data_IF_813970978567
#
_entry.id   IF_813970978567
#
_cell.length_a   1.000
_cell.length_b   1.000
_cell.length_c   1.000
_cell.angle_alpha   90.00
_cell.angle_beta   90.00
_cell.angle_gamma   90.00
#
_symmetry.space_group_name_H-M   'P 1'
#
loop_
_entity.id
_entity.type
_entity.pdbx_description
1 polymer ?
#
# COMPACT_ATOMS: atom_id res chain seq x y z
N UNK A 1 -81.00 47.21 29.24
CA UNK A 1 -79.94 46.58 30.35
C UNK A 1 -78.79 46.25 29.78
N UNK A 2 -77.86 46.41 29.19
CA UNK A 2 -76.43 46.11 29.21
C UNK A 2 -76.15 45.02 30.66
N UNK A 3 -74.90 44.18 30.68
CA UNK A 3 -73.97 43.77 29.92
C UNK A 3 -73.79 42.09 30.47
N UNK A 4 -72.80 41.55 29.49
CA UNK A 4 -71.41 40.73 29.77
C UNK A 4 -70.87 40.38 28.46
N UNK A 5 -69.82 40.61 28.16
CA UNK A 5 -68.49 40.08 27.30
C UNK A 5 -67.63 39.72 28.07
N UNK A 6 -67.21 38.67 28.55
CA UNK A 6 -66.02 38.11 28.96
C UNK A 6 -64.78 37.96 27.93
N UNK A 7 -63.79 38.36 27.70
CA UNK A 7 -62.37 38.39 27.55
C UNK A 7 -62.17 37.05 28.27
N UNK A 8 -60.91 36.15 27.33
CA UNK A 8 -59.86 35.05 27.98
C UNK A 8 -58.75 35.31 27.03
N UNK A 9 -57.95 35.93 26.99
CA UNK A 9 -56.88 36.19 27.04
C UNK A 9 -55.78 34.87 26.65
N UNK A 10 -54.93 34.60 25.00
CA UNK A 10 -54.21 33.65 25.23
C UNK A 10 -52.63 33.83 24.73
N UNK A 11 -51.65 33.59 25.48
CA UNK A 11 -50.32 34.35 25.20
C UNK A 11 -49.99 33.57 24.16
N UNK A 12 -49.59 34.58 23.03
CA UNK A 12 -48.32 34.16 22.03
C UNK A 12 -47.06 34.17 22.53
N UNK A 13 -46.43 32.77 22.60
CA UNK A 13 -44.71 33.38 22.91
C UNK A 13 -44.14 32.39 21.56
N UNK A 14 -43.17 33.42 20.74
CA UNK A 14 -42.51 32.75 19.34
C UNK A 14 -41.33 32.75 20.23
N UNK A 15 -40.41 31.60 20.35
CA UNK A 15 -38.98 31.42 20.46
C UNK A 15 -38.38 30.81 19.30
N UNK A 16 -37.85 30.91 18.20
CA UNK A 16 -36.62 30.42 17.67
C UNK A 16 -35.37 30.46 18.41
N UNK A 17 -34.74 28.98 19.03
CA UNK A 17 -33.78 28.56 19.23
C UNK A 17 -33.00 27.46 18.03
N UNK A 18 -31.75 28.26 17.08
CA UNK A 18 -31.21 27.05 16.69
C UNK A 18 -30.34 26.61 17.22
N UNK A 19 -30.50 25.20 17.51
CA UNK A 19 -30.09 23.95 18.67
C UNK A 19 -28.97 22.89 17.45
N UNK A 20 -27.84 24.01 17.88
CA UNK A 20 -26.56 23.27 17.57
C UNK A 20 -26.42 21.48 17.65
N UNK A 21 -25.98 20.85 17.28
CA UNK A 21 -25.79 19.34 17.16
C UNK A 21 -25.35 19.05 18.67
N UNK A 22 -26.46 18.21 18.83
CA UNK A 22 -26.13 17.66 20.55
C UNK A 22 -25.78 16.03 19.71
N UNK A 23 -24.78 15.18 20.16
CA UNK A 23 -23.85 14.29 19.78
C UNK A 23 -24.53 12.99 21.09
N UNK A 24 -25.15 12.20 20.60
CA UNK A 24 -26.47 11.22 21.12
C UNK A 24 -25.24 10.18 21.92
N UNK A 25 -24.77 9.91 22.98
CA UNK A 25 -24.73 8.84 23.36
C UNK A 25 -26.01 7.99 23.54
N UNK A 26 -25.32 6.30 23.19
CA UNK A 26 -26.30 5.34 23.04
C UNK A 26 -26.06 4.74 24.59
N UNK A 27 -27.28 4.44 25.21
CA UNK A 27 -27.04 3.84 26.27
C UNK A 27 -26.64 2.56 26.70
N UNK A 28 -26.30 2.33 27.57
CA UNK A 28 -25.93 0.94 28.57
C UNK A 28 -27.01 0.18 28.59
N UNK A 29 -26.65 -1.48 28.19
CA UNK A 29 -28.09 -2.61 28.41
C UNK A 29 -27.07 -3.36 29.13
N UNK A 30 -27.61 -3.06 30.78
CA UNK A 30 -26.61 -4.14 31.43
C UNK A 30 -27.26 -5.57 31.37
N UNK A 31 -26.83 -6.70 31.14
CA UNK A 31 -26.98 -7.72 31.49
C UNK A 31 -25.95 -8.78 32.29
N UNK A 32 -26.05 -9.12 33.61
CA UNK A 32 -25.12 -9.77 34.03
C UNK A 32 -26.31 -10.91 33.98
N UNK A 33 -25.41 -12.11 33.91
CA UNK A 33 -25.21 -13.12 35.02
C UNK A 33 -24.22 -14.64 35.15
N UNK A 34 -23.56 -14.70 35.97
CA UNK A 34 -23.01 -15.83 36.87
C UNK A 34 -21.88 -17.02 36.00
N UNK A 35 -20.56 -17.05 36.89
CA UNK A 35 -19.98 -17.84 37.08
C UNK A 35 -20.60 -19.35 36.56
N UNK A 36 -19.39 -20.21 36.22
CA UNK A 36 -18.91 -21.20 37.06
C UNK A 36 -17.29 -21.59 36.55
N UNK A 37 -16.38 -21.73 37.25
CA UNK A 37 -15.57 -22.67 37.30
C UNK A 37 -15.14 -24.04 37.34
N UNK A 38 -14.29 -24.68 36.40
CA UNK A 38 -14.36 -25.91 36.72
C UNK A 38 -12.89 -26.80 36.07
N UNK A 39 -11.95 -27.10 36.47
CA UNK A 39 -10.23 -27.95 35.86
C UNK A 39 -10.48 -29.00 36.06
N UNK A 40 -9.97 -29.88 35.42
CA UNK A 40 -9.96 -31.11 35.21
C UNK A 40 -9.05 -31.32 33.58
N UNK A 41 -7.60 -31.54 34.17
CA UNK A 41 -6.92 -32.89 33.82
C UNK A 41 -6.80 -33.83 32.52
N UNK A 42 -5.48 -34.13 32.55
CA UNK A 42 -5.18 -35.25 31.62
C UNK A 42 -5.45 -36.54 31.31
N UNK A 43 -5.73 -36.99 30.17
CA UNK A 43 -5.23 -38.06 29.52
C UNK A 43 -4.85 -38.30 28.24
N UNK A 44 -3.83 -39.09 28.07
CA UNK A 44 -2.73 -40.01 27.01
C UNK A 44 -3.56 -40.61 25.79
N UNK A 45 -2.72 -40.54 24.81
CA UNK A 45 -2.99 -41.97 24.10
C UNK A 45 -3.18 -41.73 22.37
N UNK A 46 -1.93 -42.22 21.63
CA UNK A 46 -1.36 -42.57 20.66
C UNK A 46 -2.13 -42.62 19.33
N UNK A 47 -1.55 -42.28 18.11
CA UNK A 47 -1.28 -43.27 16.93
C UNK A 47 -0.30 -42.49 15.93
N UNK A 48 0.20 -43.09 15.35
CA UNK A 48 0.51 -42.40 13.91
C UNK A 48 -0.50 -42.81 12.87
N UNK A 49 -0.08 -42.05 11.87
CA UNK A 49 -0.05 -42.48 10.67
C UNK A 49 0.56 -41.44 9.39
N UNK A 50 1.29 -42.10 8.44
CA UNK A 50 1.65 -41.49 7.36
C UNK A 50 0.90 -40.32 6.42
N UNK A 51 1.95 -39.92 5.26
CA UNK A 51 1.98 -39.21 4.10
C UNK A 51 1.16 -38.18 3.93
N UNK A 52 2.81 -36.96 4.20
CA UNK A 52 2.31 -35.21 3.03
C UNK A 52 3.28 -35.22 2.47
N UNK A 53 4.07 -35.61 1.32
CA UNK A 53 4.31 -35.07 -0.36
C UNK A 53 5.40 -33.96 0.32
N UNK A 54 6.39 -34.68 -0.66
CA UNK A 54 7.77 -33.92 -1.18
C UNK A 54 7.62 -33.28 -2.21
N UNK A 55 7.15 -32.40 -2.83
CA UNK A 55 6.84 -31.31 -4.13
C UNK A 55 7.49 -30.09 -3.37
N UNK A 56 8.39 -29.92 -2.42
CA UNK A 56 8.42 -28.47 -2.12
C UNK A 56 10.17 -27.60 -2.29
N UNK A 57 10.87 -29.02 -2.95
CA UNK A 57 12.30 -29.29 -2.95
C UNK A 57 12.98 -27.97 -3.99
N UNK A 58 12.45 -28.09 -5.20
CA UNK A 58 12.55 -28.20 -6.54
C UNK A 58 12.82 -26.23 -6.41
N UNK A 59 12.27 -25.86 -5.71
CA UNK A 59 12.33 -23.83 -6.05
C UNK A 59 12.66 -23.38 -4.78
N UNK A 60 14.10 -24.13 -4.17
CA UNK A 60 14.85 -23.44 -3.11
C UNK A 60 16.25 -23.34 -3.59
N UNK A 61 16.68 -24.75 -4.91
CA UNK A 61 18.06 -24.71 -4.94
C UNK A 61 18.34 -24.05 -5.63
N UNK A 62 17.97 -23.37 -6.81
CA UNK A 62 18.58 -22.55 -8.10
C UNK A 62 18.51 -21.30 -6.97
N UNK A 63 18.57 -20.86 -5.66
CA UNK A 63 19.41 -19.52 -5.05
C UNK A 63 20.55 -20.36 -4.00
N UNK A 64 20.79 -21.33 -4.19
CA UNK A 64 21.82 -21.95 -3.52
C UNK A 64 23.27 -21.37 -3.57
N UNK A 65 23.56 -21.05 -5.53
CA UNK A 65 24.85 -21.51 -6.07
C UNK A 65 25.45 -20.28 -6.36
N UNK A 66 25.02 -18.95 -5.67
CA UNK A 66 25.01 -17.68 -6.64
C UNK A 66 25.49 -17.11 -4.73
N UNK A 67 25.77 -17.11 -3.54
CA UNK A 67 26.19 -16.72 -2.72
C UNK A 67 27.05 -17.00 -1.29
N UNK A 68 28.28 -16.59 -1.94
CA UNK A 68 29.26 -16.33 -1.18
C UNK A 68 29.37 -14.58 -1.32
N UNK A 69 28.59 -14.08 -1.06
CA UNK A 69 28.23 -12.39 -1.03
C UNK A 69 28.22 -12.54 0.56
N UNK A 70 29.31 -11.72 0.98
CA UNK A 70 29.89 -11.31 2.62
C UNK A 70 28.37 -11.31 2.93
N UNK A 71 27.44 -11.62 3.70
CA UNK A 71 26.49 -11.29 4.43
C UNK A 71 26.22 -10.53 5.51
N UNK A 72 26.86 -9.70 5.86
CA UNK A 72 27.44 -8.29 6.54
C UNK A 72 26.35 -7.41 5.68
N UNK A 73 25.10 -7.64 5.84
CA UNK A 73 24.33 -6.47 5.77
C UNK A 73 24.91 -5.11 6.16
N UNK A 74 25.37 -4.23 4.59
CA UNK A 74 25.30 -3.31 5.43
C UNK A 74 24.34 -2.30 6.18
N UNK A 75 24.90 -2.07 7.42
CA UNK A 75 24.07 -1.40 8.18
C UNK A 75 23.89 -0.37 7.49
N UNK A 76 22.47 -0.33 6.69
CA UNK A 76 21.76 0.98 6.16
C UNK A 76 21.76 2.34 7.30
N UNK A 77 23.16 2.62 6.70
CA UNK A 77 23.16 4.01 7.57
C UNK A 77 22.37 4.68 8.62
N UNK A 78 21.39 4.53 9.29
CA UNK A 78 20.24 5.38 10.32
C UNK A 78 20.97 6.97 10.58
N UNK A 79 22.13 7.24 10.83
CA UNK A 79 22.73 7.97 10.94
C UNK A 79 22.83 9.02 9.79
N UNK A 80 23.52 8.46 8.92
CA UNK A 80 23.65 9.34 7.62
C UNK A 80 22.05 9.72 7.16
N UNK A 81 21.65 8.69 6.76
CA UNK A 81 19.77 9.51 6.38
C UNK A 81 19.61 10.01 7.68
N UNK A 82 19.18 9.88 9.01
CA UNK A 82 18.74 11.07 9.63
C UNK A 82 19.45 12.58 9.70
N UNK A 83 20.82 12.37 9.30
CA UNK A 83 21.33 13.47 9.36
C UNK A 83 21.36 14.73 7.73
N UNK A 84 20.24 14.38 7.22
CA UNK A 84 20.00 14.50 5.99
C UNK A 84 18.73 15.43 6.43
N UNK A 85 17.72 15.46 7.34
CA UNK A 85 16.71 16.40 7.63
C UNK A 85 17.06 17.37 8.76
N UNK A 86 16.40 18.48 8.15
CA UNK A 86 16.30 19.48 9.50
C UNK A 86 15.87 18.73 10.65
N UNK A 87 16.24 19.37 11.73
CA UNK A 87 15.88 18.98 13.06
C UNK A 87 14.74 18.85 13.61
N UNK A 88 14.07 17.13 14.22
CA UNK A 88 12.68 17.42 14.66
C UNK A 88 12.37 18.27 15.55
N UNK A 89 13.57 18.91 16.75
CA UNK A 89 13.23 20.17 17.33
C UNK A 89 12.81 21.24 16.56
N UNK A 90 12.56 21.73 15.57
CA UNK A 90 12.79 23.23 14.63
C UNK A 90 11.23 22.76 14.44
N UNK A 91 10.16 23.65 14.94
CA UNK A 91 8.91 24.06 14.76
C UNK A 91 8.54 24.24 13.45
N UNK A 92 9.39 24.93 12.58
CA UNK A 92 9.21 25.53 10.97
C UNK A 92 8.90 24.64 10.12
N UNK A 93 9.64 23.16 10.73
CA UNK A 93 9.93 22.01 10.05
C UNK A 93 8.21 21.56 10.25
N UNK A 94 7.65 21.22 10.85
CA UNK A 94 6.31 20.54 11.61
C UNK A 94 4.98 21.86 10.85
N UNK A 95 5.70 23.00 10.46
CA UNK A 95 4.87 24.20 10.02
C UNK A 95 4.60 23.67 8.84
N UNK A 96 5.77 23.58 7.71
CA UNK A 96 5.91 23.11 6.68
C UNK A 96 5.51 21.99 6.33
N UNK A 97 5.37 21.04 6.88
CA UNK A 97 4.58 19.76 6.81
C UNK A 97 3.58 19.75 6.73
N UNK A 98 3.04 20.33 8.09
CA UNK A 98 1.58 20.54 8.62
C UNK A 98 1.04 21.25 7.18
N UNK A 99 1.45 21.67 6.47
CA UNK A 99 0.43 23.07 5.60
C UNK A 99 0.56 22.19 3.99
N UNK A 100 1.40 21.05 4.17
CA UNK A 100 0.89 20.05 2.74
C UNK A 100 -0.61 19.36 3.33
N UNK A 101 -0.78 18.79 2.47
CA UNK A 101 -2.61 17.60 2.51
C UNK A 101 -1.72 16.22 2.93
N UNK A 102 -0.43 16.38 2.25
CA UNK A 102 -0.08 14.93 2.60
C UNK A 102 0.27 14.66 3.97
N UNK A 103 1.01 15.77 4.57
CA UNK A 103 1.72 16.09 5.58
C UNK A 103 0.76 15.78 6.98
N UNK A 104 -0.48 16.42 6.81
CA UNK A 104 -1.39 16.15 7.67
C UNK A 104 -2.19 15.12 7.31
N UNK A 105 -2.68 14.47 7.03
CA UNK A 105 -3.15 12.77 6.79
C UNK A 105 -1.81 11.98 7.49
N UNK A 106 -0.36 12.36 7.05
CA UNK A 106 0.63 11.45 7.77
C UNK A 106 0.70 11.48 9.23
N UNK A 107 0.41 12.55 9.64
CA UNK A 107 0.50 13.52 11.05
C UNK A 107 -0.47 12.77 11.74
N UNK A 108 -1.73 12.98 11.52
CA UNK A 108 -2.86 12.08 11.29
C UNK A 108 -2.79 10.94 11.49
N UNK A 109 -2.28 9.96 11.09
CA UNK A 109 -2.06 9.00 11.00
C UNK A 109 -0.83 8.12 11.93
N UNK A 110 -0.45 8.81 12.13
CA UNK A 110 0.89 8.74 13.70
C UNK A 110 0.02 8.87 14.80
N UNK A 111 -1.14 9.91 14.73
CA UNK A 111 -1.33 10.20 16.04
C UNK A 111 -2.48 9.00 15.98
N UNK A 112 -3.44 8.45 15.20
CA UNK A 112 -4.39 7.47 15.19
C UNK A 112 -3.89 6.29 15.23
N UNK A 113 -2.80 5.46 15.01
CA UNK A 113 -2.09 5.02 15.36
C UNK A 113 -1.07 4.52 16.99
N UNK A 114 -0.49 5.88 17.81
CA UNK A 114 -0.37 5.95 18.86
C UNK A 114 -1.59 5.83 19.59
N UNK A 115 -2.63 6.76 19.36
CA UNK A 115 -4.31 6.12 20.37
C UNK A 115 -4.39 4.86 20.34
N UNK A 116 -4.54 4.21 19.26
CA UNK A 116 -4.62 2.57 18.95
C UNK A 116 -3.84 1.84 19.72
N UNK A 117 -2.27 2.23 20.24
CA UNK A 117 -1.37 1.39 21.10
C UNK A 117 -1.72 1.51 22.23
N UNK A 118 -1.99 3.11 22.62
CA UNK A 118 -1.88 3.52 24.05
C UNK A 118 -3.53 2.97 24.72
N UNK A 119 -4.49 2.85 23.46
CA UNK A 119 -6.22 2.15 24.12
C UNK A 119 -5.61 0.79 24.56
N UNK A 120 -4.74 -0.27 23.13
CA UNK A 120 -4.83 -1.35 23.72
C UNK A 120 -4.11 -1.67 25.19
N UNK A 121 -2.74 -1.03 24.94
CA UNK A 121 -1.77 -0.66 26.71
C UNK A 121 -2.53 -0.80 27.45
N UNK A 122 -3.60 0.12 27.81
CA UNK A 122 -4.13 0.57 29.17
C UNK A 122 -5.48 0.07 28.76
N UNK A 123 -5.52 -1.24 27.93
CA UNK A 123 -6.94 -1.93 27.89
C UNK A 123 -7.46 -2.69 29.72
N UNK A 124 -8.63 -2.08 29.96
CA UNK A 124 -9.19 -2.41 31.16
C UNK A 124 -9.16 -0.72 32.18
N UNK A 125 -8.33 0.21 31.66
CA UNK A 125 -8.59 1.73 32.43
C UNK A 125 -9.58 2.55 31.50
N UNK A 126 -10.43 3.60 32.30
CA UNK A 126 -11.18 4.24 31.61
C UNK A 126 -10.21 4.92 30.28
N UNK A 127 -9.01 5.06 31.07
CA UNK A 127 -8.83 6.07 29.71
C UNK A 127 -8.54 5.46 28.03
N UNK A 128 -8.69 4.27 28.19
CA UNK A 128 -8.52 3.48 27.05
C UNK A 128 -9.76 3.58 26.21
N UNK A 129 -10.60 4.04 26.93
CA UNK A 129 -12.16 4.74 26.08
C UNK A 129 -11.87 5.70 25.13
N UNK A 130 -11.22 6.53 26.03
CA UNK A 130 -10.74 7.94 25.45
C UNK A 130 -9.90 7.73 24.26
N UNK A 131 -8.67 6.88 24.61
CA UNK A 131 -8.05 6.93 23.29
C UNK A 131 -8.56 6.24 21.93
N UNK A 132 -9.47 5.49 22.13
CA UNK A 132 -10.73 4.84 21.50
C UNK A 132 -11.56 5.63 20.55
N UNK A 133 -12.19 6.37 21.23
CA UNK A 133 -12.48 7.76 20.72
C UNK A 133 -11.93 9.10 20.22
N UNK A 134 -10.95 8.57 20.68
CA UNK A 134 -9.66 9.91 19.48
C UNK A 134 -9.44 9.24 18.38
N UNK A 135 -8.75 7.88 18.46
CA UNK A 135 -8.61 6.98 17.37
C UNK A 135 -9.80 7.15 15.97
N UNK A 136 -10.62 6.78 17.11
CA UNK A 136 -12.19 6.84 15.78
C UNK A 136 -11.96 8.34 15.04
N UNK A 137 -11.86 9.55 16.23
CA UNK A 137 -12.07 10.92 15.16
C UNK A 137 -11.12 11.02 14.38
N UNK A 138 -9.70 10.96 14.62
CA UNK A 138 -8.97 10.76 13.86
C UNK A 138 -8.81 10.17 12.44
N UNK A 139 -9.77 8.71 12.40
CA UNK A 139 -9.85 8.02 11.20
C UNK A 139 -10.44 8.96 10.09
N UNK A 140 -12.10 9.67 10.75
CA UNK A 140 -13.07 10.15 10.15
C UNK A 140 -12.47 11.54 9.67
N UNK A 141 -11.35 12.34 9.88
CA UNK A 141 -10.41 13.43 9.39
C UNK A 141 -9.59 12.55 8.30
N UNK A 142 -8.78 11.88 8.82
CA UNK A 142 -7.97 11.10 7.53
C UNK A 142 -9.17 11.19 6.36
N UNK A 143 -10.56 10.43 6.58
CA UNK A 143 -11.50 9.89 5.51
C UNK A 143 -11.49 11.33 4.97
N UNK A 144 -11.83 12.47 5.37
CA UNK A 144 -12.03 13.81 4.68
C UNK A 144 -10.88 14.21 4.17
N UNK A 145 -9.69 14.09 4.91
CA UNK A 145 -8.52 14.85 4.00
C UNK A 145 -7.85 14.10 2.50
N UNK A 146 -8.46 12.81 2.56
CA UNK A 146 -8.37 12.21 1.19
C UNK A 146 -9.61 11.82 0.06
N UNK A 147 -10.78 12.67 0.01
CA UNK A 147 -11.66 12.78 -0.56
C UNK A 147 -10.86 13.48 -1.72
N UNK A 148 -11.27 13.07 -2.75
CA UNK A 148 -10.64 13.44 -4.44
C UNK A 148 -9.65 12.61 -4.71
N UNK A 149 -8.98 12.29 -3.69
CA UNK A 149 -7.45 11.51 -4.40
C UNK A 149 -7.53 10.05 -5.35
N UNK A 150 -8.80 9.96 -5.60
CA UNK A 150 -8.89 8.68 -6.65
C UNK A 150 -8.36 9.74 -7.76
N UNK A 151 -9.08 10.81 -8.17
CA UNK A 151 -8.84 11.68 -9.27
C UNK A 151 -7.53 11.70 -9.93
N UNK A 152 -6.60 12.32 -9.01
CA UNK A 152 -5.38 12.20 -9.02
C UNK A 152 -4.05 10.65 -9.31
N UNK A 153 -4.88 9.95 -8.34
CA UNK A 153 -4.43 8.21 -8.91
C UNK A 153 -4.35 8.05 -10.14
N UNK A 154 -5.68 7.92 -10.90
CA UNK A 154 -6.60 8.21 -12.09
C UNK A 154 -5.37 8.65 -13.31
N UNK A 155 -4.96 9.66 -12.96
CA UNK A 155 -4.32 10.73 -13.45
C UNK A 155 -2.85 10.04 -14.06
N UNK A 156 -2.08 10.10 -12.60
CA UNK A 156 -1.04 8.85 -12.82
C UNK A 156 -0.97 7.89 -13.61
N UNK A 157 -1.81 7.15 -13.04
CA UNK A 157 -2.06 5.79 -14.42
C UNK A 157 -2.55 6.57 -15.69
N UNK A 158 -3.29 7.35 -16.17
CA UNK A 158 -2.92 7.46 -17.16
C UNK A 158 -1.67 7.77 -17.90
N UNK A 159 -0.78 8.55 -17.11
CA UNK A 159 0.75 9.29 -17.64
C UNK A 159 1.90 8.11 -17.60
N UNK A 160 1.13 6.86 -16.97
CA UNK A 160 2.27 5.61 -16.49
C UNK A 160 2.09 5.43 -18.42
N UNK A 161 1.23 5.40 -19.32
CA UNK A 161 1.39 4.92 -20.56
C UNK A 161 1.63 3.61 -20.76
N UNK A 162 1.04 2.33 -19.58
CA UNK A 162 1.23 1.33 -19.45
C UNK A 162 0.98 0.38 -20.79
N UNK A 163 -0.03 1.08 -21.09
CA UNK A 163 -0.60 0.12 -22.81
C UNK A 163 0.87 0.64 -23.57
N UNK A 164 1.14 1.37 -23.81
CA UNK A 164 2.74 1.29 -24.32
C UNK A 164 3.80 0.92 -24.37
N UNK A 165 4.10 0.58 -23.28
CA UNK A 165 4.74 0.25 -22.26
C UNK A 165 5.03 -1.15 -22.88
N UNK A 166 3.41 -2.00 -22.29
CA UNK A 166 3.65 -3.56 -22.50
C UNK A 166 3.52 -3.50 -24.48
N UNK A 167 3.02 -2.79 -25.14
CA UNK A 167 2.99 -2.47 -26.84
C UNK A 167 4.38 -2.83 -27.20
N UNK A 168 5.71 -1.72 -26.72
CA UNK A 168 6.43 -2.14 -26.89
C UNK A 168 7.65 -3.12 -26.32
N UNK A 169 7.28 -3.71 -25.21
CA UNK A 169 7.75 -4.94 -24.71
C UNK A 169 7.62 -5.89 -25.37
N UNK A 170 6.37 -6.12 -26.08
CA UNK A 170 6.08 -7.06 -26.90
C UNK A 170 6.39 -7.31 -28.56
N UNK A 171 6.04 -5.88 -28.44
CA UNK A 171 7.07 -5.54 -30.06
C UNK A 171 8.68 -6.28 -29.92
N UNK A 172 9.38 -5.67 -28.65
CA UNK A 172 10.39 -6.01 -28.94
C UNK A 172 10.90 -7.58 -28.77
N UNK A 173 9.40 -8.20 -28.59
CA UNK A 173 9.59 -9.76 -28.10
C UNK A 173 9.37 -10.74 -29.31
N UNK A 174 8.55 -9.96 -30.27
CA UNK A 174 7.99 -10.70 -31.08
C UNK A 174 9.10 -10.07 -32.77
N UNK A 175 9.34 -9.34 -33.02
CA UNK A 175 10.28 -8.46 -33.67
C UNK A 175 11.79 -8.88 -33.84
N UNK A 176 12.29 -9.83 -34.65
CA UNK A 176 13.53 -9.86 -34.75
C UNK A 176 14.66 -8.95 -34.60
N UNK A 177 15.39 -8.79 -33.62
CA UNK A 177 16.40 -7.55 -33.50
C UNK A 177 16.97 -8.03 -34.67
N UNK A 178 17.31 -7.49 -35.46
CA UNK A 178 18.40 -7.30 -36.98
C UNK A 178 19.56 -6.42 -35.94
N UNK A 179 20.18 -7.81 -35.53
CA UNK A 179 21.71 -7.56 -35.57
C UNK A 179 22.43 -6.87 -36.33
N UNK A 180 22.34 -5.59 -36.62
CA UNK A 180 23.75 -4.70 -37.77
C UNK A 180 25.13 -5.96 -37.49
N UNK A 181 25.41 -6.64 -38.38
CA UNK A 181 26.42 -7.12 -38.62
C UNK A 181 27.99 -6.69 -38.70
N UNK A 182 28.13 -5.48 -38.58
CA UNK A 182 29.57 -5.02 -39.15
C UNK A 182 30.47 -5.21 -38.06
N UNK A 183 30.11 -5.05 -36.95
CA UNK A 183 30.93 -4.75 -35.83
C UNK A 183 31.20 -5.85 -35.05
N UNK A 184 31.19 -7.24 -35.75
CA UNK A 184 32.17 -8.41 -34.69
C UNK A 184 31.92 -8.94 -33.59
N UNK A 185 31.16 -8.37 -33.01
CA UNK A 185 31.00 -8.64 -31.68
C UNK A 185 29.51 -9.51 -31.26
N UNK A 186 29.84 -10.71 -30.84
CA UNK A 186 28.95 -11.93 -31.29
C UNK A 186 27.98 -11.60 -29.77
N UNK A 187 27.16 -10.65 -29.55
CA UNK A 187 26.49 -10.71 -27.89
C UNK A 187 25.17 -11.32 -28.65
N UNK A 188 25.20 -13.11 -28.03
CA UNK A 188 24.45 -13.61 -28.02
C UNK A 188 23.33 -13.99 -27.10
N UNK A 189 21.88 -12.42 -27.99
CA UNK A 189 21.17 -12.65 -27.21
C UNK A 189 20.17 -13.56 -28.04
N UNK A 190 19.85 -14.54 -27.56
CA UNK A 190 18.79 -15.80 -27.84
C UNK A 190 17.27 -14.86 -28.14
N UNK A 191 16.83 -14.88 -29.09
CA UNK A 191 15.40 -14.26 -29.52
C UNK A 191 14.48 -14.88 -28.77
N UNK A 192 13.45 -14.65 -28.41
CA UNK A 192 11.81 -15.48 -27.74
C UNK A 192 11.70 -16.72 -28.67
N UNK A 193 11.79 -16.39 -29.29
CA UNK A 193 11.83 -17.55 -30.82
C UNK A 193 12.70 -18.58 -30.65
N UNK A 194 13.92 -18.61 -30.46
CA UNK A 194 15.14 -19.45 -29.96
C UNK A 194 14.91 -20.26 -27.97
N UNK A 195 14.66 -19.43 -27.41
CA UNK A 195 13.69 -19.70 -26.29
C UNK A 195 12.58 -20.77 -26.03
N UNK A 196 11.49 -20.46 -27.13
CA UNK A 196 10.70 -21.09 -27.47
C UNK A 196 11.00 -22.33 -28.15
N UNK A 197 11.61 -22.08 -29.41
CA UNK A 197 12.11 -23.45 -29.99
C UNK A 197 13.46 -23.93 -29.15
N UNK A 198 13.80 -23.91 -27.86
CA UNK A 198 14.71 -24.64 -27.25
C UNK A 198 13.90 -25.88 -25.96
N UNK A 199 12.38 -25.59 -26.22
CA UNK A 199 11.31 -26.07 -24.74
C UNK A 199 10.41 -26.88 -25.73
N UNK A 200 11.43 -27.95 -26.40
CA UNK A 200 10.65 -28.92 -27.06
C UNK A 200 10.23 -28.62 -28.50
N UNK A 201 10.78 -28.71 -29.85
CA UNK A 201 10.36 -28.53 -30.85
C UNK A 201 9.08 -29.42 -31.23
N UNK A 202 8.13 -29.47 -31.27
CA UNK A 202 6.36 -29.79 -31.62
C UNK A 202 6.11 -28.94 -32.67
N UNK A 203 6.05 -29.09 -33.97
CA UNK A 203 5.67 -28.21 -35.34
C UNK A 203 4.67 -27.45 -35.18
N UNK A 204 3.34 -28.24 -34.38
CA UNK A 204 2.09 -27.12 -34.21
C UNK A 204 2.46 -26.04 -33.05
N UNK A 205 3.59 -26.25 -32.22
CA UNK A 205 3.82 -24.38 -31.54
C UNK A 205 4.29 -23.54 -32.35
N UNK A 206 5.36 -23.71 -33.66
CA UNK A 206 5.61 -22.95 -34.31
C UNK A 206 3.93 -21.96 -35.11
N UNK A 207 3.43 -23.21 -35.58
CA UNK A 207 2.30 -22.66 -36.64
C UNK A 207 1.12 -21.82 -35.29
N UNK A 208 1.18 -22.13 -33.99
CA UNK A 208 -0.06 -20.84 -33.17
C UNK A 208 1.03 -19.91 -33.05
N UNK A 209 2.26 -19.79 -32.93
CA UNK A 209 2.82 -18.66 -32.77
C UNK A 209 2.92 -17.35 -33.66
N UNK A 210 3.08 -18.39 -35.06
CA UNK A 210 3.40 -17.44 -35.95
C UNK A 210 1.82 -16.98 -36.83
N UNK A 211 0.75 -17.84 -36.39
CA UNK A 211 -0.40 -17.66 -37.38
C UNK A 211 -1.54 -17.20 -36.44
N UNK A 212 -1.20 -16.74 -34.70
CA UNK A 212 -2.24 -16.81 -33.88
C UNK A 212 -1.60 -15.57 -33.16
N UNK A 213 -0.99 -15.93 -32.42
CA UNK A 213 -0.11 -15.31 -31.44
C UNK A 213 0.55 -13.81 -32.18
N UNK A 214 1.47 -13.94 -32.98
CA UNK A 214 2.05 -12.74 -33.49
C UNK A 214 0.87 -11.64 -34.39
N UNK A 215 -0.09 -12.18 -35.11
CA UNK A 215 -0.48 -11.31 -35.45
C UNK A 215 -1.93 -10.31 -34.87
N UNK A 216 -1.98 -11.27 -33.55
CA UNK A 216 -2.47 -10.69 -31.98
C UNK A 216 -1.88 -9.77 -31.30
N UNK A 217 -0.75 -9.95 -31.33
CA UNK A 217 0.59 -8.96 -30.74
C UNK A 217 0.43 -7.65 -31.58
N UNK A 218 0.65 -7.65 -32.41
CA UNK A 218 0.53 -6.47 -33.95
C UNK A 218 -0.71 -6.03 -33.50
N UNK A 219 -1.99 -6.61 -33.46
CA UNK A 219 -2.77 -6.08 -33.40
C UNK A 219 -3.05 -4.96 -32.48
N UNK A 220 -2.92 -5.64 -31.14
CA UNK A 220 -2.49 -4.97 -30.18
C UNK A 220 -1.81 -4.10 -30.00
N UNK A 221 -0.45 -4.42 -30.35
CA UNK A 221 0.58 -2.82 -30.68
C UNK A 221 -0.06 -1.81 -31.68
N UNK A 222 -0.73 -1.96 -32.51
CA UNK A 222 -1.27 -1.18 -33.74
C UNK A 222 -2.29 -0.06 -33.08
N UNK A 223 -3.27 -1.07 -31.78
CA UNK A 223 -4.58 -0.44 -31.26
C UNK A 223 -3.71 0.35 -30.01
N UNK A 224 -2.46 0.11 -29.45
CA UNK A 224 -1.55 0.97 -28.74
C UNK A 224 -1.11 2.30 -29.26
N UNK A 225 -1.35 2.57 -30.28
CA UNK A 225 -1.05 3.92 -31.08
C UNK A 225 1.07 4.42 -31.10
N UNK A 226 1.44 3.09 -31.39
CA UNK A 226 3.09 2.92 -31.29
C UNK A 226 4.02 4.19 -32.28
N UNK A 227 2.48 4.55 -33.21
CA UNK A 227 3.16 5.42 -34.29
C UNK A 227 4.37 6.44 -34.19
N UNK A 228 4.48 7.38 -32.48
CA UNK A 228 5.51 8.10 -32.15
C UNK A 228 6.82 7.54 -31.80
N UNK A 229 7.41 7.30 -32.77
CA UNK A 229 9.35 7.88 -32.44
C UNK A 229 9.43 6.93 -31.35
N UNK A 230 10.74 6.27 -32.21
CA UNK A 230 11.70 5.27 -30.99
C UNK A 230 12.67 5.44 -30.03
N UNK A 231 12.06 6.32 -28.93
CA UNK A 231 12.19 6.85 -27.44
C UNK A 231 12.12 5.05 -27.12
N UNK A 232 13.06 5.10 -26.68
CA UNK A 232 13.86 3.76 -25.68
C UNK A 232 12.86 4.00 -24.41
N UNK A 233 12.13 2.87 -23.61
CA UNK A 233 11.76 2.82 -22.78
C UNK A 233 12.38 2.81 -21.57
N UNK A 234 13.06 4.02 -20.63
CA UNK A 234 13.81 4.26 -19.62
C UNK A 234 14.04 3.73 -18.83
N UNK A 235 12.90 2.73 -18.79
CA UNK A 235 12.39 2.19 -17.18
C UNK A 235 11.99 0.41 -17.65
N UNK A 236 12.47 -0.18 -17.07
CA UNK A 236 12.40 -1.76 -17.46
C UNK A 236 10.95 -2.27 -17.05
N UNK A 237 10.51 -2.89 -18.25
CA UNK A 237 8.33 -3.14 -18.25
C UNK A 237 7.98 -3.61 -16.72
N UNK A 238 8.94 -4.82 -16.52
CA UNK A 238 8.53 -5.39 -14.58
C UNK A 238 8.06 -4.22 -14.00
N UNK A 239 9.41 -3.23 -14.03
CA UNK A 239 8.58 -1.40 -12.81
C UNK A 239 7.63 -0.77 -13.38
N UNK A 240 7.55 -0.69 -14.69
CA UNK A 240 6.47 -0.07 -15.02
C UNK A 240 4.57 -0.60 -14.77
N UNK A 241 5.11 -2.39 -14.86
CA UNK A 241 3.81 -2.72 -15.00
C UNK A 241 3.49 -3.13 -13.32
N UNK A 242 4.36 -3.18 -12.50
CA UNK A 242 4.24 -3.32 -11.10
C UNK A 242 4.21 -1.95 -10.48
N UNK A 243 4.81 -0.50 -10.87
CA UNK A 243 4.10 0.24 -10.62
C UNK A 243 2.42 0.80 -10.93
N UNK A 244 2.22 0.04 -12.02
CA UNK A 244 0.61 0.54 -12.41
C UNK A 244 0.15 -0.71 -11.94
N UNK A 245 0.06 -1.86 -11.32
CA UNK A 245 -0.26 -2.51 -10.33
C UNK A 245 -0.42 -1.81 -8.94
N UNK A 246 0.36 -0.98 -8.28
CA UNK A 246 0.56 -0.62 -7.22
C UNK A 246 -0.28 0.71 -7.35
N UNK A 247 -0.33 1.48 -8.23
CA UNK A 247 -1.27 2.50 -8.53
C UNK A 247 -2.58 1.88 -8.88
N UNK A 248 -3.22 1.14 -9.46
CA UNK A 248 -4.40 1.06 -9.32
C UNK A 248 -4.78 0.64 -7.99
N UNK A 249 -4.13 -0.51 -7.37
CA UNK A 249 -4.65 -0.54 -5.68
C UNK A 249 -5.15 0.73 -5.01
N UNK A 250 -4.04 1.07 -4.93
CA UNK A 250 -4.34 3.06 -4.37
C UNK A 250 -5.54 3.56 -5.19
N UNK A 251 -5.55 3.65 -5.90
CA UNK A 251 -7.16 3.68 -7.05
C UNK A 251 -8.00 3.26 -6.78
N UNK A 252 -8.04 2.18 -6.51
CA UNK A 252 -9.19 1.13 -5.85
C UNK A 252 -9.89 1.77 -4.19
N UNK A 253 -8.80 1.61 -3.62
CA UNK A 253 -8.49 1.71 -1.88
C UNK A 253 -9.08 3.47 -2.29
N UNK A 254 -8.61 4.35 -2.47
CA UNK A 254 -8.99 5.70 -2.54
C UNK A 254 -10.92 5.61 -3.02
N UNK A 255 -11.18 5.37 -4.24
CA UNK A 255 -12.70 5.33 -4.52
C UNK A 255 -13.39 4.80 -3.54
N UNK A 256 -12.64 3.12 -2.71
CA UNK A 256 -13.96 2.60 -2.38
C UNK A 256 -14.00 3.47 -0.31
N UNK A 257 -12.92 4.17 -0.24
CA UNK A 257 -12.93 5.21 1.28
C UNK A 257 -13.59 5.97 0.63
N UNK A 258 -13.46 6.71 -0.05
CA UNK A 258 -14.47 7.76 -0.30
C UNK A 258 -16.07 7.87 -0.72
N UNK A 259 -16.27 6.81 -1.16
CA UNK A 259 -17.81 5.93 -1.28
C UNK A 259 -17.75 5.50 -0.07
N UNK A 260 -17.15 4.85 0.95
CA UNK A 260 -17.97 4.84 2.39
C UNK A 260 -17.73 5.26 3.35
N UNK A 261 -16.95 6.70 3.08
CA UNK A 261 -17.35 7.92 3.50
C UNK A 261 -18.61 8.85 3.58
N UNK A 262 -18.84 8.94 1.88
CA UNK A 262 -19.95 9.49 2.05
C UNK A 262 -21.18 9.02 2.14
N UNK A 263 -20.97 7.84 1.91
CA UNK A 263 -22.40 6.64 2.38
C UNK A 263 -22.36 6.79 3.79
N UNK A 264 -21.73 7.30 4.96
CA UNK A 264 -22.08 6.80 6.30
C UNK A 264 -21.89 8.47 6.73
N UNK A 265 -21.57 9.42 5.89
CA UNK A 265 -22.65 10.65 5.92
C UNK A 265 -23.61 10.76 5.77
N UNK A 266 -24.26 10.03 5.01
CA UNK A 266 -25.62 9.80 4.80
C UNK A 266 -25.92 11.09 3.33
N UNK A 267 -24.57 10.98 2.48
CA UNK A 267 -24.58 11.91 1.45
C UNK A 267 -24.92 10.93 0.05
N UNK A 268 -25.07 9.32 0.42
CA UNK A 268 -26.26 8.91 -0.86
C UNK A 268 -27.16 7.81 -0.12
N UNK A 269 -27.84 8.92 1.03
CA UNK A 269 -29.12 8.38 1.09
C UNK A 269 -30.23 8.47 0.36
N UNK A 270 -30.99 7.59 -0.06
CA UNK A 270 -32.83 8.05 -0.84
C UNK A 270 -33.79 8.68 0.63
N UNK A 271 -33.68 9.47 1.06
CA UNK A 271 -34.68 10.53 1.46
C UNK A 271 -36.26 10.50 1.66
N UNK A 272 -36.99 9.03 0.48
CA UNK A 272 -37.96 8.97 -0.04
C UNK A 272 -38.11 7.57 1.07
N UNK A 273 -37.42 6.54 1.91
CA UNK A 273 -37.58 5.48 1.90
C UNK A 273 -37.16 6.29 4.05
N UNK A 274 -38.13 5.42 4.47
CA UNK A 274 -38.32 5.10 6.21
C UNK A 274 -36.42 5.55 6.76
N UNK A 275 -36.30 5.59 8.14
CA UNK A 275 -35.01 6.15 8.83
C UNK A 275 -34.72 4.99 8.97
N UNK A 276 -35.09 4.19 9.25
CA UNK A 276 -34.46 2.46 9.72
C UNK A 276 -33.96 1.69 8.62
N UNK A 277 -34.83 2.01 7.08
CA UNK A 277 -34.47 1.48 5.94
C UNK A 277 -33.03 2.42 5.58
N UNK A 278 -32.88 3.49 5.86
CA UNK A 278 -31.65 4.49 5.23
C UNK A 278 -30.58 4.02 5.96
N UNK A 279 -30.61 4.10 7.20
CA UNK A 279 -29.58 3.77 8.34
C UNK A 279 -28.69 2.03 8.14
N UNK A 280 -29.89 1.32 7.85
CA UNK A 280 -28.98 -0.19 7.41
C UNK A 280 -28.60 -0.15 6.48
N UNK A 281 -28.84 0.72 4.72
CA UNK A 281 -28.43 0.65 3.94
C UNK A 281 -27.49 1.25 3.54
N UNK A 282 -26.92 2.40 4.31
CA UNK A 282 -25.98 3.19 4.80
C UNK A 282 -24.60 2.01 5.53
N UNK A 283 -24.87 1.58 6.26
CA UNK A 283 -24.21 0.57 7.35
C UNK A 283 -23.55 -0.65 6.32
N UNK A 284 -24.85 -1.14 5.89
CA UNK A 284 -23.92 -2.34 4.05
C UNK A 284 -23.54 -1.51 3.79
N UNK A 285 -23.70 -0.76 2.56
CA UNK A 285 -22.72 0.38 1.30
C UNK A 285 -21.59 0.64 2.46
N UNK A 286 -21.47 1.30 3.26
CA UNK A 286 -20.30 1.76 4.14
C UNK A 286 -19.18 0.51 4.13
N UNK A 287 -19.92 -0.72 4.88
CA UNK A 287 -18.80 -1.92 5.09
C UNK A 287 -18.09 -2.38 3.91
N UNK A 288 -19.67 -2.78 2.93
CA UNK A 288 -19.29 -3.24 1.51
C UNK A 288 -18.28 -2.53 1.00
N UNK A 289 -17.83 -1.08 0.84
CA UNK A 289 -17.30 -0.39 -0.08
C UNK A 289 -15.67 0.08 1.17
N UNK A 290 -15.58 -0.08 2.26
CA UNK A 290 -14.57 -0.27 3.27
C UNK A 290 -14.13 -1.78 2.96
N UNK A 291 -14.65 -2.74 3.25
CA UNK A 291 -14.11 -3.87 2.30
C UNK A 291 -13.49 -4.23 1.51
N UNK A 292 -14.18 -3.60 0.08
CA UNK A 292 -13.07 -3.15 -0.77
C UNK A 292 -12.26 -2.36 -0.99
N UNK A 293 -12.07 -1.83 -0.21
CA UNK A 293 -11.27 -0.27 -0.07
C UNK A 293 -9.80 -1.24 0.17
N UNK A 294 -9.76 -1.71 1.46
CA UNK A 294 -9.06 -2.48 2.34
C UNK A 294 -8.54 -3.95 0.98
N UNK A 295 -9.31 -4.48 0.63
CA UNK A 295 -8.72 -5.35 -0.65
C UNK A 295 -7.78 -4.66 -1.74
N UNK A 296 -8.21 -3.69 -2.27
CA UNK A 296 -7.29 -2.84 -3.55
C UNK A 296 -6.04 -2.22 -2.36
N UNK A 297 -6.51 -1.63 -1.38
CA UNK A 297 -4.91 -1.81 -1.18
C UNK A 297 -3.80 -2.39 -0.73
N UNK A 298 -4.48 -3.53 0.27
CA UNK A 298 -3.67 -4.78 0.13
C UNK A 298 -2.98 -5.47 -1.45
N UNK A 299 -3.66 -5.69 -2.23
CA UNK A 299 -3.27 -5.97 -4.03
C UNK A 299 -2.00 -4.39 -3.71
N UNK A 300 -2.73 -3.96 -3.66
CA UNK A 300 -1.28 -2.31 -4.28
C UNK A 300 -0.24 -2.49 -3.06
N UNK A 301 -0.46 -3.01 -2.02
CA UNK A 301 0.61 -3.17 -1.56
C UNK A 301 1.61 -4.16 -1.72
N UNK A 302 1.07 -5.04 -2.32
CA UNK A 302 1.83 -6.44 -2.51
C UNK A 302 2.49 -6.11 -3.58
N UNK A 303 1.97 -5.02 -4.68
CA UNK A 303 2.60 -5.17 -5.81
C UNK A 303 3.77 -4.01 -5.83
N UNK A 304 3.49 -3.30 -4.68
CA UNK A 304 4.58 -1.88 -4.05
C UNK A 304 5.90 -2.78 -3.35
N UNK A 305 5.34 -3.89 -2.57
CA UNK A 305 6.37 -4.57 -1.94
C UNK A 305 7.44 -5.64 -3.02
N UNK A 306 6.63 -6.18 -4.07
CA UNK A 306 7.58 -6.69 -5.08
C UNK A 306 8.75 -5.60 -5.97
N UNK A 307 7.79 -4.72 -6.01
CA UNK A 307 8.35 -3.71 -7.07
C UNK A 307 9.59 -2.96 -6.22
N UNK A 308 9.46 -2.90 -4.60
CA UNK A 308 10.34 -1.94 -4.09
C UNK A 308 11.89 -3.06 -3.80
N UNK A 309 11.08 -4.79 -3.09
CA UNK A 309 12.29 -5.25 -2.83
C UNK A 309 13.05 -5.02 -4.03
N UNK A 310 12.36 -5.88 -5.04
CA UNK A 310 13.29 -6.01 -6.82
C UNK A 310 14.04 -4.49 -7.54
N UNK A 311 13.51 -3.02 -7.03
CA UNK A 311 14.16 -2.29 -7.19
C UNK A 311 15.39 -2.34 -5.90
N UNK A 312 15.83 -2.58 -4.92
CA UNK A 312 16.45 -2.67 -3.87
C UNK A 312 17.43 -3.71 -3.97
N UNK A 313 17.10 -4.75 -4.17
CA UNK A 313 17.99 -5.97 -5.00
C UNK A 313 19.06 -5.52 -6.05
N UNK A 314 18.07 -5.27 -7.09
CA UNK A 314 18.93 -4.65 -8.38
C UNK A 314 19.70 -3.58 -7.66
N UNK A 315 19.54 -2.50 -6.61
CA UNK A 315 20.28 -1.46 -6.83
C UNK A 315 21.62 -1.98 -5.63
N UNK A 316 21.27 -2.53 -4.85
CA UNK A 316 22.89 -3.19 -3.99
C UNK A 316 23.39 -4.39 -4.95
N UNK A 317 23.29 -5.12 -5.53
CA UNK A 317 23.98 -6.09 -6.42
C UNK A 317 24.79 -4.95 -7.90
N UNK A 318 24.03 -4.04 -8.40
CA UNK A 318 24.49 -3.13 -9.41
C UNK A 318 25.97 -1.80 -8.71
N UNK A 319 25.08 -1.40 -7.39
CA UNK A 319 26.01 -0.02 -7.46
C UNK A 319 26.93 -0.40 -6.00
N UNK A 320 26.64 -1.43 -5.20
CA UNK A 320 28.09 -1.89 -4.50
C UNK A 320 29.13 -2.21 -5.18
N UNK A 321 29.39 -2.59 -6.42
CA UNK A 321 30.32 -2.93 -7.01
C UNK A 321 30.59 -1.89 -7.99
N UNK A 322 30.11 -0.82 -8.61
CA UNK A 322 30.56 -0.01 -9.38
C UNK A 322 30.89 1.41 -8.56
N UNK A 323 30.76 1.34 -6.99
CA UNK A 323 31.24 2.32 -6.03
C UNK A 323 32.36 1.79 -5.46
N UNK A 324 33.05 0.46 -5.31
CA UNK A 324 33.84 0.34 -4.91
C UNK A 324 35.31 -0.40 -6.09
N UNK A 325 34.81 -0.49 -7.20
CA UNK A 325 35.47 -0.20 -8.28
C UNK A 325 36.27 1.12 -8.13
N UNK A 326 35.37 1.90 -8.17
CA UNK A 326 35.84 3.80 -7.87
C UNK A 326 36.25 4.08 -7.43
N UNK A 327 36.55 3.45 -5.69
CA UNK A 327 37.49 4.16 -5.10
C UNK A 327 38.81 3.57 -4.90
N UNK A 328 38.61 1.96 -5.27
CA UNK A 328 40.41 1.38 -5.40
C UNK A 328 40.83 2.11 -6.43
N UNK A 329 40.23 2.76 -7.54
CA UNK A 329 40.95 3.49 -8.20
C UNK A 329 41.61 5.03 -7.48
N UNK A 330 42.44 4.61 -7.28
CA UNK A 330 43.63 5.57 -6.19
C UNK A 330 43.65 7.10 -6.55
N UNK A 331 43.32 7.73 -7.87
CA UNK A 331 43.65 8.68 -8.35
C UNK A 331 42.92 9.96 -8.32
N UNK A 332 43.33 11.39 -8.99
CA UNK A 332 42.86 12.97 -8.15
C UNK A 332 41.64 12.91 -8.09
N UNK A 333 40.56 11.79 -8.37
CA UNK A 333 39.46 11.65 -8.24
C UNK A 333 38.59 11.32 -6.93
N UNK A 334 39.42 11.72 -5.93
CA UNK A 334 39.22 10.91 -4.20
C UNK A 334 37.83 11.67 -3.75
N UNK A 335 37.94 13.13 -4.38
CA UNK A 335 36.57 14.11 -3.90
C UNK A 335 35.75 13.65 -4.43
N UNK A 336 35.58 13.01 -5.89
CA UNK A 336 34.58 13.11 -6.55
C UNK A 336 34.00 11.47 -5.98
N UNK A 337 34.84 10.77 -6.20
CA UNK A 337 34.58 9.31 -5.15
C UNK A 337 34.03 9.17 -4.18
N UNK A 338 34.46 10.08 -3.04
CA UNK A 338 33.34 10.21 -2.41
C UNK A 338 32.25 10.87 -2.15
N UNK A 339 32.02 11.57 -2.95
CA UNK A 339 30.87 12.35 -3.33
C UNK A 339 29.43 11.33 -3.87
N UNK A 340 30.26 10.63 -5.06
CA UNK A 340 29.62 9.59 -5.37
C UNK A 340 29.35 8.33 -4.55
N UNK A 341 30.02 8.44 -3.61
CA UNK A 341 29.56 7.34 -2.41
C UNK A 341 28.95 7.93 -1.67
N UNK A 342 28.60 8.89 -1.27
CA UNK A 342 27.60 9.65 -0.01
C UNK A 342 26.44 9.62 -0.64
N UNK A 343 26.21 9.86 -2.16
CA UNK A 343 24.96 9.84 -2.84
C UNK A 343 23.93 8.38 -3.22
N UNK A 344 24.97 7.62 -3.25
CA UNK A 344 24.64 6.16 -2.84
C UNK A 344 24.70 5.67 -1.67
N UNK A 345 24.81 5.83 -0.86
CA UNK A 345 24.55 5.65 0.51
C UNK A 345 23.16 6.17 0.86
N UNK A 346 22.55 7.19 0.42
CA UNK A 346 21.25 8.30 0.59
C UNK A 346 20.45 7.15 -0.43
N UNK A 347 20.77 6.83 -1.60
CA UNK A 347 19.94 6.40 -2.27
C UNK A 347 19.23 5.14 -1.43
N UNK A 348 20.17 4.28 -1.25
CA UNK A 348 20.13 2.74 -0.58
C UNK A 348 19.29 3.00 -0.24
N UNK A 349 19.61 3.97 1.28
CA UNK A 349 18.82 4.18 2.56
C UNK A 349 16.94 4.78 2.19
N UNK A 350 16.92 5.37 1.11
CA UNK A 350 15.83 5.86 0.97
C UNK A 350 14.69 4.26 0.34
N UNK A 351 15.63 3.87 -0.85
CA UNK A 351 15.28 2.50 -1.12
C UNK A 351 15.14 1.51 -0.06
N UNK A 352 15.88 1.53 1.53
CA UNK A 352 15.48 0.67 2.40
C UNK A 352 14.31 0.96 3.38
N UNK A 353 13.98 2.42 3.11
CA UNK A 353 13.10 2.85 3.71
C UNK A 353 11.80 2.90 3.06
N UNK A 354 11.24 2.74 1.41
CA UNK A 354 10.73 2.34 0.77
C UNK A 354 10.19 0.95 0.45
N UNK A 355 10.77 0.12 1.30
CA UNK A 355 11.21 -1.79 1.37
C UNK A 355 10.23 -1.86 2.89
N UNK A 356 11.08 -0.80 3.55
CA UNK A 356 10.12 -1.52 5.11
C UNK A 356 8.97 -1.20 5.30
N UNK A 357 8.78 0.52 4.62
CA UNK A 357 7.30 0.79 4.56
C UNK A 357 6.26 -0.19 3.78
N UNK A 358 6.80 -0.82 2.82
CA UNK A 358 5.63 -2.02 2.13
C UNK A 358 5.75 -3.14 3.14
N UNK A 359 6.71 -3.68 3.68
CA UNK A 359 6.30 -4.63 4.05
C UNK A 359 5.18 -4.35 6.24
N UNK A 360 5.15 -2.91 6.27
CA UNK A 360 5.01 -3.14 6.91
C UNK A 360 3.07 -2.91 6.61
N UNK A 361 2.82 -2.00 5.47
CA UNK A 361 2.02 -1.87 4.78
C UNK A 361 1.37 -3.35 4.42
N UNK A 362 1.95 -4.16 3.90
CA UNK A 362 1.49 -5.55 4.23
C UNK A 362 1.31 -6.11 5.18
N UNK A 363 1.98 -6.18 6.61
CA UNK A 363 1.36 -6.65 7.29
C UNK A 363 0.56 -5.91 8.24
N UNK A 364 0.15 -4.81 8.29
CA UNK A 364 -0.55 -4.24 8.42
C UNK A 364 -2.25 -4.85 7.32
N UNK A 365 -2.23 -4.33 6.57
CA UNK A 365 -3.56 -4.59 5.80
C UNK A 365 -3.90 -6.10 5.37
N UNK A 366 -3.04 -6.70 5.89
CA UNK A 366 -3.26 -8.60 5.96
C UNK A 366 -4.17 -9.03 7.52
N UNK A 367 -4.21 -8.07 8.10
CA UNK A 367 -5.05 -8.08 9.36
C UNK A 367 -6.49 -7.23 9.40
N UNK A 368 -6.95 -6.53 8.15
CA UNK A 368 -7.74 -5.50 7.99
C UNK A 368 -9.04 -6.82 7.52
N UNK A 369 -10.90 -6.35 8.27
CA UNK A 369 -11.64 -6.62 7.69
C UNK A 369 -11.65 -6.94 6.27
N UNK A 370 -11.86 -8.35 5.60
CA UNK A 370 -12.37 -8.37 4.02
C UNK A 370 -10.59 -9.53 3.41
N UNK A 371 -9.38 -9.03 3.91
CA UNK A 371 -8.55 -9.53 4.03
C UNK A 371 -8.73 -10.66 4.81
N UNK A 372 -8.61 -10.43 6.50
CA UNK A 372 -8.18 -11.30 7.27
C UNK A 372 -7.54 -12.65 7.26
N UNK A 373 -6.25 -12.33 6.57
CA UNK A 373 -4.89 -13.40 6.37
C UNK A 373 -4.73 -14.25 7.66
N UNK A 374 -4.35 -13.60 8.52
CA UNK A 374 -3.69 -14.17 9.67
C UNK A 374 -4.70 -14.73 10.24
N UNK A 375 -6.29 -14.64 10.39
CA UNK A 375 -7.54 -15.47 10.96
C UNK A 375 -7.58 -16.40 9.51
N UNK A 376 -7.29 -16.38 8.99
CA UNK A 376 -7.43 -17.51 7.53
C UNK A 376 -6.42 -18.74 7.52
N UNK A 377 -5.17 -18.13 8.05
CA UNK A 377 -3.86 -19.39 8.32
C UNK A 377 -3.82 -19.74 9.67
N UNK A 378 -4.36 -18.97 10.61
CA UNK A 378 -4.16 -19.80 11.76
C UNK A 378 -5.23 -19.18 12.96
N UNK A 379 -6.38 -18.51 12.03
CA UNK A 379 -7.52 -19.11 13.28
C UNK A 379 -7.62 -17.91 14.08
N UNK A 380 -6.66 -17.05 14.42
CA UNK A 380 -6.79 -16.04 15.29
C UNK A 380 -6.04 -14.38 14.37
N UNK A 381 -6.78 -13.45 14.91
CA UNK A 381 -5.83 -12.06 14.17
C UNK A 381 -4.45 -12.21 14.64
N UNK A 382 -3.81 -11.38 13.90
CA UNK A 382 -2.56 -10.48 14.32
C UNK A 382 -3.12 -9.76 15.62
N UNK A 383 -1.60 -10.50 16.55
CA UNK A 383 -1.82 -9.45 18.28
C UNK A 383 -1.88 -7.47 17.81
N UNK A 384 -2.74 -6.94 18.07
CA UNK A 384 -2.95 -5.77 18.00
C UNK A 384 -1.99 -4.72 18.20
N UNK A 385 -0.92 -5.01 19.51
CA UNK A 385 0.22 -3.98 19.28
C UNK A 385 1.25 -4.02 18.38
N UNK A 386 1.24 -5.28 17.35
CA UNK A 386 2.21 -5.61 16.59
C UNK A 386 1.86 -4.98 15.07
N UNK A 387 0.18 -5.35 15.34
CA UNK A 387 -0.37 -4.06 13.80
C UNK A 387 -0.41 -2.65 13.83
N UNK A 388 -0.25 -2.25 15.34
CA UNK A 388 -0.18 -0.82 15.71
C UNK A 388 1.07 -0.01 15.25
N UNK A 389 2.34 -1.49 15.61
CA UNK A 389 3.99 -1.10 14.89
C UNK A 389 3.91 -0.48 14.07
N UNK A 390 3.14 -1.97 13.03
CA UNK A 390 3.81 -1.65 11.68
C UNK A 390 2.35 -0.68 11.16
N UNK A 391 2.32 0.09 11.46
CA UNK A 391 0.93 1.52 11.21
C UNK A 391 1.70 2.28 11.16
N UNK A 392 2.09 2.68 12.85
CA UNK A 392 3.08 3.47 12.83
C UNK A 392 4.56 4.06 12.38
N UNK A 393 5.36 2.25 11.89
CA UNK A 393 6.36 2.02 11.01
C UNK A 393 6.18 2.86 9.82
N UNK A 394 4.83 2.43 9.22
CA UNK A 394 4.64 3.11 7.72
C UNK A 394 4.21 4.17 7.26
N UNK A 395 3.62 4.87 9.14
CA UNK A 395 3.61 6.67 9.14
C UNK A 395 4.62 7.22 9.05
N UNK A 396 5.92 6.81 9.67
CA UNK A 396 6.50 7.28 10.50
C UNK A 396 7.81 7.57 9.06
N UNK A 397 7.39 6.64 8.25
CA UNK A 397 8.53 6.37 6.75
C UNK A 397 8.04 7.11 5.65
N UNK A 398 6.81 7.68 5.68
CA UNK A 398 6.34 9.00 5.01
C UNK A 398 6.15 9.98 5.34
N UNK A 399 6.38 9.98 6.97
CA UNK A 399 6.33 11.41 7.41
C UNK A 399 7.91 11.74 7.24
N UNK A 400 9.01 11.26 7.91
CA UNK A 400 10.36 11.57 7.28
C UNK A 400 10.48 12.20 5.58
N UNK A 401 9.93 10.78 4.88
CA UNK A 401 10.52 11.45 3.24
C UNK A 401 9.78 12.93 2.73
N UNK A 402 8.78 13.13 3.41
CA UNK A 402 8.42 14.12 3.67
C UNK A 402 9.17 15.27 4.36
N UNK A 403 9.34 15.16 5.23
CA UNK A 403 10.25 16.22 6.19
C UNK A 403 11.18 16.78 5.40
N UNK A 404 10.86 18.18 5.50
CA UNK A 404 12.51 19.12 5.29
C UNK A 404 13.75 18.68 5.28
N UNK A 405 14.70 18.70 4.07
CA UNK A 405 15.94 18.45 4.03
C UNK A 405 16.55 19.74 4.77
N UNK A 406 17.94 19.42 5.55
CA UNK A 406 18.45 20.68 5.99
C UNK A 406 18.57 21.73 5.35
#
# INVERSE_FOLDING_TARGET
>A
MTPNINEAEGPSDSSSESATATFDQATAGNKEERMATESTQESNGHSEDSNQTKEHEIFVDALSDNQKVCADLPVCCLKEGLEVKRSAANVDSWIALALTLDGRDKITKVLQYLARLLSWRLAGNPSAERFKALKESLTTCRKAFRLGRSFIELRKIQELQVPRAVGVSLRQTVEPVEIDRDNGELSSRKTLKEMIASIGSTKGKKFLFDKVYRPLVLAICSLLGSDEGSKSLSSPLWKTLGTALKMAGLLGFWAGDNVSFLSACGFLDDLRTDKAARLNHRNETSTAFSKFANRSYFFGALAGLYVNLKIYLEYRANNSRQVQDKVDDEGEKKSQASQAWETAKAKEFSLFLALVKSCADVLVFSNNPGIDLWMKLKGKKLHEGIHCMGGLVSASTVLYNNFPNK
#
